data_IF_818680596658
#
_entry.id   IF_818680596658
#
_cell.length_a   1.000
_cell.length_b   1.000
_cell.length_c   1.000
_cell.angle_alpha   90.00
_cell.angle_beta   90.00
_cell.angle_gamma   90.00
#
_symmetry.space_group_name_H-M   'P 1'
#
loop_
_entity.id
_entity.type
_entity.pdbx_description
1 polymer ?
#
# COMPACT_ATOMS: atom_id res chain seq x y z
N UNK A 1 2.10 23.93 -3.29
CA UNK A 1 1.82 24.29 -4.68
C UNK A 1 2.31 23.10 -5.65
N UNK A 2 1.99 22.87 -6.64
CA UNK A 2 2.31 21.83 -7.26
C UNK A 2 3.74 21.42 -7.45
N UNK A 3 4.53 22.55 -7.70
CA UNK A 3 5.63 22.07 -7.14
C UNK A 3 6.23 21.56 -6.27
N UNK A 4 5.83 21.25 -5.16
CA UNK A 4 5.82 21.11 -3.89
C UNK A 4 5.47 19.14 -4.01
N UNK A 5 4.23 19.14 -4.76
CA UNK A 5 4.03 17.81 -4.97
C UNK A 5 4.88 17.04 -6.14
N UNK A 6 5.38 17.78 -7.09
CA UNK A 6 6.62 17.22 -8.01
C UNK A 6 7.60 16.92 -7.14
N UNK A 7 8.40 17.62 -5.98
CA UNK A 7 9.50 17.49 -5.47
C UNK A 7 9.25 16.12 -4.76
N UNK A 8 8.21 16.23 -4.07
CA UNK A 8 7.62 14.90 -2.99
C UNK A 8 7.82 13.72 -3.78
N UNK A 9 7.58 13.66 -5.27
CA UNK A 9 7.14 12.64 -6.01
C UNK A 9 8.43 12.32 -6.62
N UNK A 10 9.41 13.35 -6.93
CA UNK A 10 10.78 12.87 -7.77
C UNK A 10 11.30 12.43 -6.33
N UNK A 11 11.43 12.88 -5.11
CA UNK A 11 11.90 12.34 -4.13
C UNK A 11 11.56 10.90 -3.78
N UNK A 12 10.40 10.38 -3.70
CA UNK A 12 10.10 8.87 -3.24
C UNK A 12 10.57 8.19 -4.46
N UNK A 13 10.45 8.69 -6.13
CA UNK A 13 10.58 7.72 -6.94
C UNK A 13 12.48 7.36 -6.77
N UNK A 14 13.14 8.34 -6.54
CA UNK A 14 14.71 8.86 -6.78
C UNK A 14 15.12 7.24 -5.37
N UNK A 15 14.63 7.22 -4.74
CA UNK A 15 14.68 6.21 -3.51
C UNK A 15 14.52 5.10 -4.19
N UNK A 16 13.80 4.52 -5.35
CA UNK A 16 13.71 3.18 -6.11
C UNK A 16 14.56 3.20 -7.01
N UNK A 17 15.47 4.64 -7.86
CA UNK A 17 15.83 4.96 -8.61
C UNK A 17 17.71 3.80 -8.49
N UNK A 18 17.74 3.08 -8.14
CA UNK A 18 19.19 2.60 -7.71
C UNK A 18 20.29 2.91 -8.99
N UNK A 19 19.89 3.06 -9.92
CA UNK A 19 20.62 4.00 -10.96
C UNK A 19 21.10 4.94 -11.43
N UNK A 20 20.14 5.93 -10.63
CA UNK A 20 20.53 7.25 -10.97
C UNK A 20 19.80 8.01 -12.40
N UNK A 21 19.51 6.88 -13.00
CA UNK A 21 18.91 7.07 -15.04
C UNK A 21 17.23 7.38 -14.80
N UNK A 22 16.56 7.28 -13.79
CA UNK A 22 14.91 8.02 -13.51
C UNK A 22 14.04 6.89 -14.10
N UNK A 23 14.82 5.64 -14.11
CA UNK A 23 13.70 4.77 -14.43
C UNK A 23 14.08 4.21 -12.91
N UNK A 24 12.38 2.97 -12.61
CA UNK A 24 12.62 1.98 -11.62
C UNK A 24 11.82 0.80 -12.45
N UNK A 25 12.30 -0.27 -11.55
CA UNK A 25 11.07 -1.47 -12.19
C UNK A 25 9.74 -0.87 -11.86
N UNK A 26 8.68 -1.96 -12.77
CA UNK A 26 7.15 -1.37 -13.09
C UNK A 26 7.08 -2.56 -11.75
N UNK A 27 7.52 -3.26 -10.63
CA UNK A 27 7.31 -3.70 -9.41
C UNK A 27 7.34 -3.07 -8.32
N UNK A 28 7.77 -1.63 -8.46
CA UNK A 28 7.97 -0.84 -6.84
C UNK A 28 7.43 0.24 -7.68
N UNK A 29 6.05 0.06 -8.35
CA UNK A 29 5.44 1.16 -8.53
C UNK A 29 4.34 1.27 -7.41
N UNK A 30 3.80 -0.04 -7.37
CA UNK A 30 2.90 0.59 -5.90
C UNK A 30 3.80 0.95 -4.63
N UNK A 31 5.11 0.80 -4.27
CA UNK A 31 5.02 0.63 -3.08
C UNK A 31 5.85 2.02 -3.34
N UNK A 32 5.90 2.80 -4.37
CA UNK A 32 6.53 3.95 -4.57
C UNK A 32 4.81 5.24 -4.47
N UNK A 33 3.86 4.60 -4.89
CA UNK A 33 2.45 5.42 -4.61
C UNK A 33 1.79 5.12 -3.36
N UNK A 34 1.98 4.06 -2.36
CA UNK A 34 1.32 4.05 -1.55
C UNK A 34 3.34 4.66 -0.23
N UNK A 35 4.25 4.66 -0.75
CA UNK A 35 4.93 5.82 0.22
C UNK A 35 4.80 7.20 -0.17
N UNK A 36 3.94 7.71 -0.78
CA UNK A 36 3.08 9.07 -0.96
C UNK A 36 2.00 9.36 -0.06
N UNK A 37 1.38 8.15 0.46
CA UNK A 37 0.44 8.61 1.49
C UNK A 37 -0.92 7.78 0.57
N UNK A 38 -0.68 7.46 -0.70
CA UNK A 38 -2.16 6.50 -1.51
C UNK A 38 -1.96 5.32 -1.20
N UNK A 39 -3.36 4.41 -1.33
CA UNK A 39 -3.64 3.11 -0.94
C UNK A 39 -4.58 2.29 -1.85
N UNK A 40 -4.00 2.53 -3.13
CA UNK A 40 -4.50 1.59 -4.08
C UNK A 40 -4.47 0.28 -4.10
N UNK A 41 -5.61 -0.31 -4.71
CA UNK A 41 -5.77 -1.73 -5.00
C UNK A 41 -4.70 -2.66 -5.71
N UNK A 42 -4.28 -3.78 -5.93
CA UNK A 42 -3.67 -4.02 -7.15
C UNK A 42 -4.26 -4.16 -8.58
N UNK A 43 -5.27 -4.23 -8.55
CA UNK A 43 -6.59 -3.53 -10.09
C UNK A 43 -6.36 -1.90 -10.28
N UNK A 44 -5.62 -1.56 -9.12
CA UNK A 44 -5.81 0.11 -9.57
C UNK A 44 -4.44 0.45 -9.61
N UNK A 45 -3.45 -0.40 -9.33
CA UNK A 45 -2.07 -0.11 -9.69
C UNK A 45 -1.53 -0.59 -10.96
N UNK A 46 -2.36 -1.71 -11.29
CA UNK A 46 -2.69 -2.25 -12.95
C UNK A 46 -2.78 -1.34 -13.65
N UNK A 47 -4.14 -0.81 -13.50
CA UNK A 47 -4.22 0.20 -14.31
C UNK A 47 -3.36 1.79 -14.69
N UNK A 48 -2.79 1.92 -13.61
CA UNK A 48 -1.95 3.59 -13.74
C UNK A 48 -0.77 2.83 -14.60
N UNK A 49 -0.29 1.37 -14.33
CA UNK A 49 0.82 0.62 -15.14
C UNK A 49 0.48 0.83 -16.96
N UNK A 50 -0.97 0.40 -17.09
CA UNK A 50 -1.40 0.34 -18.47
C UNK A 50 -1.08 1.89 -18.62
N UNK A 51 -1.62 3.29 -18.09
CA UNK A 51 -1.25 4.48 -18.37
C UNK A 51 -0.48 4.76 -18.58
N UNK A 52 0.89 4.97 -18.43
CA UNK A 52 2.34 5.10 -18.01
C UNK A 52 3.05 3.92 -19.11
N UNK A 53 3.34 2.71 -18.77
CA UNK A 53 3.84 2.14 -19.59
C UNK A 53 4.41 2.24 -21.66
N UNK A 54 5.28 2.24 -21.68
CA UNK A 54 5.74 2.40 -23.26
C UNK A 54 4.70 1.19 -24.17
N UNK A 55 5.00 1.47 -25.45
CA UNK A 55 3.89 0.27 -26.09
C UNK A 55 4.88 -0.79 -26.16
N UNK A 56 6.25 -0.59 -26.03
CA UNK A 56 6.92 -1.90 -25.49
C UNK A 56 7.14 -1.87 -24.15
N UNK A 57 6.76 -2.72 -23.79
CA UNK A 57 6.88 -3.10 -21.98
C UNK A 57 8.39 -3.70 -22.27
N UNK A 58 9.17 -2.30 -21.32
CA UNK A 58 10.61 -2.44 -20.94
C UNK A 58 10.90 -3.18 -19.43
N UNK A 59 9.84 -3.61 -18.73
CA UNK A 59 9.99 -3.81 -17.14
C UNK A 59 10.60 -2.69 -16.09
N UNK A 60 10.33 -1.06 -17.24
CA UNK A 60 10.50 -0.05 -16.08
C UNK A 60 9.81 1.00 -16.54
N UNK A 61 9.84 1.80 -16.03
CA UNK A 61 8.75 2.96 -15.66
C UNK A 61 9.81 4.44 -15.22
N UNK A 62 9.20 5.23 -16.81
CA UNK A 62 10.30 6.38 -16.37
C UNK A 62 9.99 7.60 -15.79
N UNK A 63 10.40 8.22 -14.89
CA UNK A 63 9.86 9.25 -13.82
C UNK A 63 9.13 10.70 -14.69
N UNK A 64 9.28 10.76 -16.03
CA UNK A 64 8.37 11.32 -17.11
C UNK A 64 7.31 11.28 -17.39
N UNK A 65 6.92 10.14 -17.26
CA UNK A 65 5.71 8.89 -17.29
C UNK A 65 4.67 9.11 -16.27
N UNK A 66 5.54 8.87 -15.13
CA UNK A 66 4.85 8.57 -13.76
C UNK A 66 4.60 9.70 -13.01
N UNK A 67 5.11 10.86 -13.20
CA UNK A 67 5.10 11.95 -12.42
C UNK A 67 4.05 12.88 -13.07
N UNK A 68 3.45 13.37 -13.92
CA UNK A 68 1.82 13.80 -14.26
C UNK A 68 1.17 12.33 -13.67
N UNK A 69 1.09 11.43 -13.68
CA UNK A 69 -0.08 10.50 -13.55
C UNK A 69 0.01 10.72 -12.21
N UNK A 70 0.61 10.31 -10.90
CA UNK A 70 0.90 10.52 -9.62
C UNK A 70 -0.01 11.88 -9.38
N UNK A 71 0.75 12.94 -9.99
CA UNK A 71 0.42 14.78 -9.38
C UNK A 71 -1.59 14.49 -9.82
N UNK A 72 -1.33 14.04 -10.78
CA UNK A 72 -3.61 14.17 -10.70
C UNK A 72 -3.95 13.25 -9.91
N UNK A 73 -3.33 12.06 -9.60
CA UNK A 73 -3.84 11.06 -8.31
C UNK A 73 -3.88 12.08 -7.46
N UNK A 74 -3.05 12.82 -6.56
CA UNK A 74 -2.57 13.74 -5.40
C UNK A 74 -3.75 14.51 -5.31
N UNK A 75 -3.75 15.45 -6.64
CA UNK A 75 -4.28 16.51 -6.79
C UNK A 75 -6.13 16.34 -6.73
N UNK A 76 -6.10 15.50 -7.67
CA UNK A 76 -7.66 14.83 -7.55
C UNK A 76 -8.05 13.71 -6.06
N UNK A 77 -7.00 13.72 -5.04
CA UNK A 77 -7.45 12.99 -3.80
C UNK A 77 -7.54 11.43 -4.34
N UNK A 78 -7.16 10.88 -5.17
CA UNK A 78 -7.49 9.37 -5.31
C UNK A 78 -6.90 8.65 -5.02
N UNK A 79 -7.30 6.99 -4.17
CA UNK A 79 -6.43 6.19 -3.57
C UNK A 79 -6.62 6.74 -2.26
N UNK A 80 -7.16 7.38 -1.53
CA UNK A 80 -7.10 7.91 0.11
C UNK A 80 -7.00 7.20 0.71
N UNK A 81 -6.16 6.85 1.80
CA UNK A 81 -6.39 6.07 2.55
C UNK A 81 -7.38 5.79 3.64
N UNK A 82 -8.11 5.11 4.05
CA UNK A 82 -9.06 4.55 4.61
C UNK A 82 -9.28 4.90 6.07
N UNK A 83 -9.98 5.59 6.64
CA UNK A 83 -10.08 5.62 8.10
C UNK A 83 -10.12 5.16 9.23
N UNK A 84 -9.26 5.59 10.15
CA UNK A 84 -8.57 4.43 11.34
C UNK A 84 -9.97 3.35 11.61
N UNK A 85 -10.92 4.44 12.04
CA UNK A 85 -12.21 4.03 12.60
C UNK A 85 -13.08 3.02 11.68
N UNK A 86 -13.04 3.10 10.35
CA UNK A 86 -13.11 2.12 9.43
C UNK A 86 -12.60 0.62 8.79
N UNK A 87 -11.42 0.88 9.18
CA UNK A 87 -10.08 -0.24 9.33
C UNK A 87 -10.52 -1.18 10.84
N UNK A 88 -10.87 0.25 11.75
CA UNK A 88 -10.99 -0.87 12.90
C UNK A 88 -12.63 -1.68 13.21
N UNK A 89 -13.14 -1.04 12.48
CA UNK A 89 -14.73 -1.68 12.26
C UNK A 89 -14.99 -3.15 11.31
N UNK A 90 -14.13 -2.90 10.30
CA UNK A 90 -13.55 -4.17 9.33
C UNK A 90 -13.30 -5.31 10.58
N UNK A 91 -12.00 -5.40 11.27
CA UNK A 91 -11.38 -5.97 12.49
C UNK A 91 -12.49 -6.83 13.25
N UNK A 92 -13.50 -5.64 13.36
CA UNK A 92 -14.35 -5.95 14.81
C UNK A 92 -15.66 -6.92 13.82
N UNK A 93 -15.52 -6.54 12.51
CA UNK A 93 -16.61 -7.60 11.74
C UNK A 93 -16.04 -9.05 12.19
N UNK A 94 -14.26 -9.10 11.88
CA UNK A 94 -13.76 -10.47 11.99
C UNK A 94 -13.50 -10.97 13.05
N UNK A 95 -13.90 -10.01 14.44
CA UNK A 95 -13.83 -10.66 15.67
C UNK A 95 -15.25 -10.61 15.96
N UNK A 96 -15.81 -11.84 15.90
CA UNK A 96 -17.36 -11.57 16.24
C UNK A 96 -17.36 -12.59 17.53
N UNK A 97 -16.57 -12.47 18.36
CA UNK A 97 -16.77 -12.62 19.97
C UNK A 97 -16.22 -11.16 21.07
N UNK A 98 -16.03 -10.66 19.92
CA UNK A 98 -15.66 -9.28 20.30
C UNK A 98 -14.40 -9.62 21.09
N UNK A 99 -13.62 -10.52 21.48
CA UNK A 99 -12.02 -10.72 21.64
C UNK A 99 -11.37 -9.86 21.91
N UNK A 100 -11.43 -8.78 21.05
CA UNK A 100 -10.34 -7.50 21.07
C UNK A 100 -9.00 -7.78 20.59
N UNK A 101 -8.61 -9.06 20.04
CA UNK A 101 -7.76 -9.72 19.26
C UNK A 101 -8.62 -10.54 18.55
N UNK A 102 -7.16 -11.01 17.01
CA UNK A 102 -7.09 -12.53 16.24
C UNK A 102 -5.96 -13.23 16.29
N UNK A 103 -6.74 -14.67 16.08
CA UNK A 103 -5.11 -15.50 15.89
C UNK A 103 -4.62 -15.43 14.93
N UNK A 104 -3.52 -15.64 14.58
CA UNK A 104 -2.82 -15.71 13.44
C UNK A 104 -3.60 -16.22 11.99
N UNK A 105 -3.81 -17.05 12.32
CA UNK A 105 -4.77 -18.47 11.57
C UNK A 105 -6.14 -17.51 11.21
N UNK A 106 -6.84 -17.26 11.84
CA UNK A 106 -8.13 -16.84 11.89
C UNK A 106 -8.03 -15.55 10.70
N UNK A 107 -6.35 -14.58 10.81
CA UNK A 107 -6.25 -13.26 9.49
C UNK A 107 -6.02 -13.68 8.77
N UNK A 108 -4.69 -15.12 8.94
CA UNK A 108 -4.56 -15.51 7.78
C UNK A 108 -5.52 -15.95 6.74
N UNK A 109 -6.12 -16.50 7.30
CA UNK A 109 -7.77 -17.13 6.37
C UNK A 109 -8.45 -15.79 5.45
N UNK A 110 -8.77 -14.94 6.57
CA UNK A 110 -9.50 -13.95 5.85
C UNK A 110 -8.62 -12.84 4.72
N UNK A 111 -7.25 -12.76 4.83
CA UNK A 111 -6.22 -11.91 4.38
C UNK A 111 -6.40 -12.64 2.52
N UNK A 112 -5.98 -14.53 2.82
CA UNK A 112 -5.64 -15.07 1.85
C UNK A 112 -6.95 -15.54 0.85
N UNK A 113 -8.15 -15.52 1.31
CA UNK A 113 -9.29 -16.33 0.27
C UNK A 113 -9.88 -15.08 -0.08
N UNK A 114 -10.41 -13.50 0.42
CA UNK A 114 -11.33 -13.14 0.18
C UNK A 114 -10.54 -11.66 -0.64
N UNK A 115 -11.95 -10.32 -1.09
CA UNK A 115 -10.56 -9.28 -1.73
C UNK A 115 -9.49 -9.95 -2.77
N UNK A 116 -8.47 -8.64 -2.72
CA UNK A 116 -7.11 -9.23 -3.56
C UNK A 116 -6.61 -9.65 -2.36
N UNK A 117 -6.33 -11.38 -2.65
CA UNK A 117 -5.56 -12.25 -1.62
C UNK A 117 -4.35 -12.28 -1.47
N UNK A 118 -3.88 -11.93 -0.38
CA UNK A 118 -2.18 -12.03 0.17
C UNK A 118 -1.34 -13.20 -0.86
N UNK A 119 -0.51 -12.91 -1.32
CA UNK A 119 0.51 -14.19 -1.26
C UNK A 119 1.43 -14.49 -0.10
N UNK A 120 1.37 -15.87 0.02
CA UNK A 120 2.08 -16.23 1.22
C UNK A 120 3.13 -15.50 2.10
N UNK A 121 3.85 -14.96 1.13
CA UNK A 121 5.44 -13.55 1.20
C UNK A 121 4.77 -12.54 2.48
N UNK A 122 3.66 -11.79 1.39
CA UNK A 122 2.87 -10.97 1.87
C UNK A 122 2.33 -11.23 2.97
N UNK A 123 1.43 -12.32 3.29
CA UNK A 123 1.49 -12.82 4.73
C UNK A 123 2.02 -12.88 6.16
N UNK A 124 3.19 -13.77 5.45
CA UNK A 124 4.60 -13.88 6.58
C UNK A 124 4.83 -12.65 7.07
N UNK A 125 5.35 -11.21 5.94
CA UNK A 125 6.01 -10.24 6.35
C UNK A 125 4.30 -9.41 7.45
N UNK A 126 3.35 -9.54 7.13
CA UNK A 126 1.88 -9.03 7.53
C UNK A 126 2.19 -9.28 8.93
N UNK A 127 2.49 -11.00 9.42
CA UNK A 127 2.14 -11.61 10.57
C UNK A 127 3.53 -11.52 11.28
N UNK A 128 4.81 -10.93 11.18
CA UNK A 128 5.83 -10.59 11.30
C UNK A 128 5.58 -9.13 11.94
N UNK A 129 5.04 -8.41 11.44
CA UNK A 129 4.75 -6.70 12.21
C UNK A 129 3.49 -7.28 12.81
N UNK A 130 2.39 -7.68 13.12
CA UNK A 130 1.11 -7.69 13.60
C UNK A 130 1.31 -8.84 14.84
N UNK A 131 1.68 -9.45 14.92
CA UNK A 131 1.47 -10.79 15.83
C UNK A 131 2.54 -10.60 17.16
N UNK A 132 1.82 -10.33 18.22
CA UNK A 132 2.92 -10.52 19.62
C UNK A 132 3.21 -11.47 19.87
N UNK A 133 4.73 -11.21 20.12
CA UNK A 133 5.74 -12.57 19.96
C UNK A 133 5.63 -13.14 21.20
N UNK A 134 4.71 -12.65 22.32
CA UNK A 134 5.11 -13.63 23.89
C UNK A 134 3.72 -14.48 23.95
N UNK A 135 2.26 -13.01 23.19
CA UNK A 135 1.08 -14.26 23.32
C UNK A 135 0.70 -14.68 22.14
N UNK A 136 1.40 -14.33 20.60
CA UNK A 136 0.62 -15.33 19.76
C UNK A 136 -0.30 -14.90 18.85
N UNK A 137 -0.67 -13.62 19.29
CA UNK A 137 -2.22 -13.20 18.82
C UNK A 137 -1.79 -11.23 18.14
N UNK A 138 -3.07 -11.39 17.76
CA UNK A 138 -3.35 -10.08 16.98
C UNK A 138 -3.89 -9.05 17.38
N UNK A 139 -3.43 -8.01 18.17
CA UNK A 139 -4.30 -7.10 18.86
C UNK A 139 -4.41 -5.89 17.68
N UNK A 140 -5.44 -6.34 17.27
CA UNK A 140 -5.80 -5.36 15.98
C UNK A 140 -6.26 -3.82 15.82
N UNK A 141 -6.24 -3.31 17.46
CA UNK A 141 -6.37 -1.87 18.01
C UNK A 141 -4.98 -1.35 17.78
N UNK A 142 -3.76 -1.86 18.17
CA UNK A 142 -2.91 -1.29 18.35
C UNK A 142 -2.09 -1.21 16.77
N UNK A 143 -2.42 -2.43 16.07
CA UNK A 143 -1.97 -2.59 14.75
C UNK A 143 -2.77 -1.57 13.86
N UNK A 144 -4.07 -1.35 14.01
CA UNK A 144 -5.20 -0.46 13.07
C UNK A 144 -4.48 1.33 13.23
N UNK A 145 -3.72 1.30 14.72
CA UNK A 145 -3.31 2.87 14.60
C UNK A 145 -1.84 2.91 13.69
N UNK A 146 -1.09 1.42 13.58
CA UNK A 146 0.44 1.93 12.45
C UNK A 146 -0.15 1.58 11.20
N UNK A 147 -1.44 1.56 10.62
CA UNK A 147 -1.82 1.16 9.18
C UNK A 147 -2.37 2.58 8.63
N UNK A 148 -2.75 3.44 9.62
CA UNK A 148 -3.51 4.51 9.25
C UNK A 148 -2.46 5.49 9.18
N UNK A 149 -2.49 6.03 7.93
CA UNK A 149 -1.40 6.69 7.48
C UNK A 149 -1.73 8.16 7.78
N UNK A 150 -1.16 8.72 8.64
CA UNK A 150 -1.33 10.42 9.82
C UNK A 150 -1.39 11.18 8.04
N UNK A 151 -2.43 11.75 8.21
CA UNK A 151 -2.64 12.87 7.09
C UNK A 151 -1.28 14.34 7.60
N UNK A 152 -0.43 14.17 6.87
CA UNK A 152 0.68 15.14 7.45
C UNK A 152 0.28 16.44 6.59
#
# INVERSE_FOLDING_TARGET
MVADIHKRVTEAFDVFDHEGNKTVDVREIGTIIRSLGCCPTEGEIHDVLAEIEEEEPTGYIRLEKFLPMITKVLMERRYRSIPEDAILRAFQVLDSEAKGYLDPEELTRYMTEEGEPFTQEEMEEMLSAAVDPDKNLVFYKDHVSMMAVEEN
#
